data_IF_616014647703
#
_entry.id   IF_616014647703
#
_cell.length_a   1.000
_cell.length_b   1.000
_cell.length_c   1.000
_cell.angle_alpha   90.00
_cell.angle_beta   90.00
_cell.angle_gamma   90.00
#
_symmetry.space_group_name_H-M   'P 1'
#
loop_
_entity.id
_entity.type
_entity.pdbx_description
1 polymer ?
#
# COMPACT_ATOMS: atom_id res chain seq x y z
N UNK A 1 -31.38 -13.98 -5.13
CA UNK A 1 -30.06 -13.61 -4.23
C UNK A 1 -29.74 -12.42 -4.15
N UNK A 2 -29.68 -11.49 -3.65
CA UNK A 2 -29.53 -9.97 -3.97
C UNK A 2 -28.35 -9.72 -4.46
N UNK A 3 -28.59 -8.59 -5.55
CA UNK A 3 -27.37 -7.96 -6.26
C UNK A 3 -26.24 -7.75 -5.24
N UNK A 4 -26.86 -6.60 -3.97
CA UNK A 4 -25.96 -6.17 -3.00
C UNK A 4 -25.54 -6.98 -2.29
N UNK A 5 -26.02 -7.92 -1.50
CA UNK A 5 -25.23 -8.76 -0.74
C UNK A 5 -24.31 -9.48 -1.56
N UNK A 6 -24.47 -10.05 -2.45
CA UNK A 6 -23.22 -11.04 -3.32
C UNK A 6 -22.17 -9.91 -3.38
N UNK A 7 -22.82 -8.68 -3.77
CA UNK A 7 -21.38 -8.06 -4.20
C UNK A 7 -20.59 -7.85 -2.47
N UNK A 8 -21.29 -7.80 -1.37
CA UNK A 8 -20.37 -7.57 -0.16
C UNK A 8 -19.92 -8.92 0.06
N UNK A 9 -20.16 -9.96 -0.24
CA UNK A 9 -19.73 -11.47 0.27
C UNK A 9 -18.79 -11.51 -1.21
N UNK A 10 -18.49 -11.22 -2.13
CA UNK A 10 -17.55 -11.10 -3.34
C UNK A 10 -16.20 -10.19 -2.24
N UNK A 11 -16.84 -8.80 -1.89
CA UNK A 11 -15.52 -8.36 -1.24
C UNK A 11 -14.96 -8.58 -0.06
N UNK A 12 -15.88 -9.42 1.20
CA UNK A 12 -15.28 -10.17 1.88
C UNK A 12 -14.23 -11.50 1.84
N UNK A 13 -14.23 -11.69 0.27
CA UNK A 13 -13.20 -12.76 -0.21
C UNK A 13 -11.63 -12.41 0.30
N UNK A 14 -11.41 -11.66 0.01
CA UNK A 14 -9.91 -10.91 0.67
C UNK A 14 -9.58 -10.93 2.15
N UNK A 15 -10.74 -11.55 2.97
CA UNK A 15 -10.99 -12.06 4.59
C UNK A 15 -10.30 -13.97 4.39
N UNK A 16 -10.82 -14.56 3.44
CA UNK A 16 -10.43 -15.92 3.10
C UNK A 16 -8.95 -16.41 3.45
N UNK A 17 -8.18 -15.85 3.29
CA UNK A 17 -6.82 -16.60 3.50
C UNK A 17 -6.77 -16.33 4.92
N UNK A 18 -7.42 -15.56 5.88
CA UNK A 18 -7.10 -15.32 7.51
C UNK A 18 -8.46 -15.99 8.04
N UNK A 19 -9.09 -16.98 7.73
CA UNK A 19 -10.33 -17.27 7.97
C UNK A 19 -10.51 -17.88 9.85
N UNK A 20 -8.84 -18.65 9.58
CA UNK A 20 -8.51 -19.56 10.47
C UNK A 20 -7.87 -18.89 12.03
N UNK A 21 -7.71 -17.12 11.48
CA UNK A 21 -7.06 -16.69 12.75
C UNK A 21 -7.94 -16.33 13.46
N UNK A 22 -7.51 -16.08 15.26
CA UNK A 22 -8.27 -15.33 15.82
C UNK A 22 -7.52 -14.17 16.07
N UNK A 23 -8.22 -12.79 16.08
CA UNK A 23 -7.63 -11.51 16.31
C UNK A 23 -8.90 -10.70 17.42
N UNK A 24 -8.75 -9.78 18.00
CA UNK A 24 -9.47 -8.95 18.92
C UNK A 24 -9.72 -7.74 18.25
N UNK A 25 -10.89 -7.33 18.29
CA UNK A 25 -11.41 -5.91 17.67
C UNK A 25 -12.03 -5.14 18.69
N UNK A 26 -11.57 -4.12 19.32
CA UNK A 26 -12.44 -3.57 20.25
C UNK A 26 -13.85 -2.35 19.59
N UNK A 27 -14.67 -3.12 19.25
CA UNK A 27 -15.47 -1.88 18.06
C UNK A 27 -17.01 -2.52 18.94
N UNK A 28 -18.00 -1.23 18.73
CA UNK A 28 -19.53 -1.42 19.35
C UNK A 28 -20.03 -1.65 18.01
N UNK A 29 -19.45 -1.72 16.59
CA UNK A 29 -19.88 -2.37 15.79
C UNK A 29 -19.85 -4.02 15.52
N UNK A 30 -19.40 -5.15 16.25
CA UNK A 30 -19.26 -5.90 16.46
C UNK A 30 -19.99 -6.79 17.75
N UNK A 31 -20.56 -7.79 17.41
CA UNK A 31 -21.41 -8.85 18.56
C UNK A 31 -20.09 -9.14 19.57
N UNK A 32 -19.04 -9.07 19.13
CA UNK A 32 -18.03 -9.90 20.17
C UNK A 32 -16.85 -9.26 19.60
N UNK A 33 -15.72 -9.09 20.81
CA UNK A 33 -14.64 -8.54 21.08
C UNK A 33 -13.38 -9.08 20.47
N UNK A 34 -13.78 -10.44 20.40
CA UNK A 34 -12.22 -11.31 20.30
C UNK A 34 -13.05 -13.24 19.81
N UNK A 35 -12.59 -13.01 18.49
CA UNK A 35 -13.10 -14.43 17.88
C UNK A 35 -11.75 -14.82 16.69
N UNK A 36 -12.41 -15.70 15.69
CA UNK A 36 -11.95 -16.06 14.33
C UNK A 36 -12.32 -15.01 13.29
N UNK A 37 -11.48 -14.66 12.52
CA UNK A 37 -11.61 -13.53 11.36
C UNK A 37 -13.36 -14.22 10.63
N UNK A 38 -13.46 -15.46 10.10
CA UNK A 38 -14.72 -15.73 9.78
C UNK A 38 -16.10 -15.87 10.40
N UNK A 39 -15.54 -15.49 12.08
CA UNK A 39 -17.06 -15.22 12.82
C UNK A 39 -17.27 -13.49 12.26
N UNK A 40 -16.28 -12.73 12.24
CA UNK A 40 -16.33 -11.30 11.63
C UNK A 40 -17.08 -10.96 10.42
N UNK A 41 -16.72 -12.00 9.36
CA UNK A 41 -17.02 -12.40 8.16
C UNK A 41 -18.53 -12.33 8.02
N UNK A 42 -18.90 -13.57 8.67
CA UNK A 42 -20.16 -13.98 8.93
C UNK A 42 -21.36 -12.67 9.83
N UNK A 43 -20.60 -12.48 10.73
CA UNK A 43 -21.56 -10.77 11.48
C UNK A 43 -21.96 -9.70 10.07
N UNK A 44 -20.61 -9.71 9.45
CA UNK A 44 -20.88 -8.20 7.77
C UNK A 44 -21.72 -8.93 7.27
N UNK A 45 -21.87 -10.42 6.91
CA UNK A 45 -22.68 -11.02 5.72
C UNK A 45 -24.00 -10.69 6.18
N UNK A 46 -23.89 -11.08 7.36
CA UNK A 46 -25.49 -10.83 8.22
C UNK A 46 -25.95 -9.18 7.96
N UNK A 47 -25.07 -8.52 8.16
CA UNK A 47 -25.22 -7.19 8.66
C UNK A 47 -25.65 -6.67 7.12
N UNK A 48 -25.01 -7.11 6.15
CA UNK A 48 -25.38 -6.95 4.54
C UNK A 48 -27.47 -7.39 4.25
N UNK A 49 -27.27 -8.37 4.75
CA UNK A 49 -28.89 -9.08 4.69
C UNK A 49 -29.90 -8.05 5.09
N UNK A 50 -29.32 -7.50 6.80
CA UNK A 50 -30.36 -6.65 7.86
C UNK A 50 -30.61 -5.59 6.64
N UNK A 51 -29.49 -5.13 6.21
CA UNK A 51 -29.53 -3.79 5.53
C UNK A 51 -30.75 -3.77 4.27
N UNK A 52 -30.56 -4.51 3.79
CA UNK A 52 -31.36 -5.25 2.31
C UNK A 52 -32.92 -5.48 2.71
N UNK A 53 -33.19 -5.52 4.58
CA UNK A 53 -34.30 -5.97 4.86
C UNK A 53 -35.53 -4.52 5.75
N UNK A 54 -34.48 -3.56 5.44
CA UNK A 54 -34.97 -2.13 6.29
C UNK A 54 -35.90 -1.64 5.51
N UNK A 55 -37.19 -1.00 6.00
CA UNK A 55 -38.04 -0.40 5.34
C UNK A 55 -38.34 0.98 5.96
N UNK A 56 -37.47 1.39 7.02
CA UNK A 56 -36.73 2.67 7.15
C UNK A 56 -35.53 3.25 7.01
N UNK A 57 -35.60 4.27 6.72
CA UNK A 57 -34.58 5.12 5.86
C UNK A 57 -33.34 5.30 6.98
N UNK A 58 -33.99 6.12 8.39
CA UNK A 58 -33.12 5.48 9.25
C UNK A 58 -32.22 4.51 9.78
N UNK A 59 -32.99 2.90 9.51
CA UNK A 59 -32.12 1.77 10.38
C UNK A 59 -31.56 1.35 8.50
N UNK A 60 -31.98 1.65 7.43
CA UNK A 60 -30.95 1.43 6.32
C UNK A 60 -29.60 1.94 6.72
N UNK A 61 -29.72 3.59 7.10
CA UNK A 61 -28.60 4.44 7.20
C UNK A 61 -27.80 3.93 8.41
N UNK A 62 -27.74 2.92 9.30
CA UNK A 62 -27.63 2.94 10.45
C UNK A 62 -26.74 1.48 10.24
N UNK A 63 -27.64 0.36 9.32
CA UNK A 63 -27.28 -0.60 9.18
C UNK A 63 -26.04 0.03 7.81
N UNK A 64 -25.99 0.33 6.96
CA UNK A 64 -24.99 0.97 6.26
C UNK A 64 -23.46 1.57 6.57
N UNK A 65 -23.82 1.99 7.90
CA UNK A 65 -23.09 2.62 8.64
C UNK A 65 -21.88 1.77 8.99
N UNK A 66 -22.75 1.16 9.97
CA UNK A 66 -22.20 -0.03 10.64
C UNK A 66 -21.28 -1.55 9.42
N UNK A 67 -22.11 -1.07 8.79
CA UNK A 67 -21.34 -2.03 7.74
C UNK A 67 -20.15 -1.88 6.93
N UNK A 68 -19.63 -0.44 7.03
CA UNK A 68 -19.00 0.53 6.70
C UNK A 68 -17.66 0.12 7.65
N UNK A 69 -18.20 0.69 9.14
CA UNK A 69 -17.30 0.38 9.75
C UNK A 69 -16.59 -0.96 10.15
N UNK A 70 -17.60 -2.05 10.01
CA UNK A 70 -16.89 -3.51 10.48
C UNK A 70 -16.14 -3.90 9.56
N UNK A 71 -16.44 -3.49 7.71
CA UNK A 71 -15.68 -3.77 7.20
C UNK A 71 -14.09 -2.88 7.43
N UNK A 72 -14.11 -2.17 7.04
CA UNK A 72 -12.99 -1.26 7.91
C UNK A 72 -12.01 -1.85 9.18
N UNK A 73 -12.74 -1.74 10.08
CA UNK A 73 -12.31 -2.58 11.05
C UNK A 73 -11.46 -4.03 11.46
N UNK A 74 -12.01 -4.90 10.50
CA UNK A 74 -11.90 -6.09 10.35
C UNK A 74 -10.64 -6.09 9.42
N UNK A 75 -10.63 -5.44 8.15
CA UNK A 75 -9.32 -5.09 7.49
C UNK A 75 -8.50 -4.59 8.34
N UNK A 76 -8.78 -3.38 8.72
CA UNK A 76 -7.36 -2.88 9.93
C UNK A 76 -6.95 -4.11 10.92
N UNK A 77 -7.29 -5.00 11.46
CA UNK A 77 -7.48 -6.48 12.01
C UNK A 77 -6.38 -7.17 11.45
N UNK A 78 -6.85 -7.42 10.27
CA UNK A 78 -6.30 -8.34 9.21
C UNK A 78 -4.91 -8.23 8.62
N UNK A 79 -5.10 -6.59 8.61
CA UNK A 79 -3.10 -6.02 8.33
C UNK A 79 -2.65 -6.48 9.04
N UNK A 80 -2.79 -6.65 10.32
CA UNK A 80 -1.92 -6.79 11.76
C UNK A 80 -1.31 -8.62 11.33
N UNK A 81 -2.54 -8.81 10.95
CA UNK A 81 -2.29 -10.42 10.97
C UNK A 81 -1.33 -10.81 9.86
N UNK A 82 -1.21 -9.98 8.39
CA UNK A 82 -0.52 -10.08 7.98
C UNK A 82 1.01 -10.33 8.68
N UNK A 83 1.99 -11.28 8.56
CA UNK A 83 3.23 -10.69 8.91
C UNK A 83 3.36 -9.25 8.30
N UNK A 84 3.60 -8.59 9.62
CA UNK A 84 4.72 -7.42 9.13
C UNK A 84 5.93 -7.81 8.56
N UNK A 85 5.75 -8.56 7.38
CA UNK A 85 6.74 -9.09 6.62
C UNK A 85 7.81 -8.11 6.71
N UNK A 86 8.93 -7.95 7.63
CA UNK A 86 9.96 -7.48 7.23
C UNK A 86 10.20 -8.55 6.19
N UNK A 87 9.15 -8.47 4.68
CA UNK A 87 10.11 -8.28 3.39
C UNK A 87 11.14 -7.28 3.69
N UNK A 88 12.02 -7.77 4.06
CA UNK A 88 13.47 -6.71 3.85
C UNK A 88 13.82 -6.94 2.33
N UNK A 89 13.14 -5.99 1.82
CA UNK A 89 13.44 -5.79 0.29
C UNK A 89 14.47 -5.42 0.74
N UNK A 90 15.01 -5.98 -0.42
CA UNK A 90 16.48 -5.72 -0.49
C UNK A 90 16.14 -3.91 -0.85
N UNK A 91 17.28 -3.74 -0.29
CA UNK A 91 17.71 -1.78 -0.17
C UNK A 91 18.71 -1.75 -1.43
N UNK A 92 18.35 -0.83 -2.30
CA UNK A 92 19.49 -0.36 -2.72
C UNK A 92 20.39 0.63 -2.06
N UNK A 93 21.48 0.01 -1.83
CA UNK A 93 22.91 0.63 -1.02
C UNK A 93 23.79 1.34 -2.49
N UNK A 94 23.84 2.63 -2.29
CA UNK A 94 25.02 3.27 -2.99
C UNK A 94 25.60 4.06 -1.76
N UNK A 95 27.02 3.96 -2.69
CA UNK A 95 28.61 4.49 -1.82
C UNK A 95 28.30 6.73 -2.27
N UNK A 96 27.20 6.44 -2.87
CA UNK A 96 27.22 7.93 -2.48
C UNK A 96 26.64 8.48 -1.87
N UNK A 97 27.09 9.79 -2.10
CA UNK A 97 26.20 10.42 -0.63
C UNK A 97 26.51 12.02 -1.33
N UNK A 98 25.08 12.70 -1.23
CA UNK A 98 25.09 14.28 -1.70
C UNK A 98 26.07 14.89 -0.98
N UNK A 99 26.47 15.94 -1.24
CA UNK A 99 27.40 17.25 -0.65
C UNK A 99 25.88 18.25 -0.13
N UNK A 100 25.89 17.95 1.13
CA UNK A 100 24.62 19.03 1.51
C UNK A 100 24.84 20.69 1.60
N UNK A 101 26.35 21.01 1.07
CA UNK A 101 26.03 22.01 0.36
C UNK A 101 25.94 22.68 -0.84
N UNK A 102 25.34 21.98 -1.84
CA UNK A 102 25.46 21.99 -3.48
C UNK A 102 25.18 23.31 -3.90
N UNK A 103 24.75 24.29 -2.93
CA UNK A 103 24.36 25.90 -3.27
C UNK A 103 25.34 26.68 -3.57
N UNK A 104 26.57 26.21 -2.45
CA UNK A 104 27.75 27.03 -1.98
C UNK A 104 29.04 26.72 -2.87
N UNK A 105 28.38 25.49 -3.94
CA UNK A 105 29.63 24.54 -4.84
C UNK A 105 29.64 25.78 -5.54
N UNK A 106 31.24 25.98 -6.58
CA UNK A 106 31.30 26.55 -8.11
C UNK A 106 30.34 26.08 -8.95
N UNK A 107 30.47 26.34 -9.92
CA UNK A 107 29.84 26.33 -11.68
C UNK A 107 30.16 24.60 -11.90
N UNK A 108 31.91 24.69 -12.00
CA UNK A 108 32.27 23.42 -12.37
C UNK A 108 32.22 21.93 -11.22
N UNK A 109 32.12 22.37 -9.86
CA UNK A 109 31.93 21.51 -9.15
C UNK A 109 30.36 21.15 -8.05
N UNK A 110 29.26 22.09 -9.30
CA UNK A 110 28.02 21.18 -8.97
C UNK A 110 27.98 20.44 -10.35
N UNK A 111 28.74 20.87 -11.37
CA UNK A 111 28.90 19.84 -12.58
C UNK A 111 29.35 18.42 -12.21
N UNK A 112 30.46 18.34 -11.53
CA UNK A 112 30.71 17.09 -11.16
C UNK A 112 29.81 16.49 -10.04
N UNK A 113 29.01 17.38 -9.22
CA UNK A 113 28.23 16.76 -8.43
C UNK A 113 27.16 15.95 -8.77
N UNK A 114 26.43 16.55 -10.47
CA UNK A 114 25.59 16.00 -10.44
C UNK A 114 25.89 15.03 -11.17
N UNK A 115 26.72 14.88 -12.37
CA UNK A 115 27.46 13.97 -12.88
C UNK A 115 27.31 12.53 -12.01
N UNK A 116 28.01 12.46 -10.82
CA UNK A 116 28.00 11.81 -9.65
C UNK A 116 26.85 11.07 -9.17
N UNK A 117 25.84 12.14 -9.01
CA UNK A 117 24.38 11.72 -8.56
C UNK A 117 23.82 11.30 -9.52
N UNK A 118 24.18 11.77 -10.98
CA UNK A 118 23.73 10.69 -12.52
C UNK A 118 23.95 9.62 -12.69
N UNK A 119 25.04 8.69 -12.06
CA UNK A 119 25.66 7.63 -12.02
C UNK A 119 25.20 7.09 -11.22
N UNK A 120 24.98 7.36 -9.80
CA UNK A 120 23.91 6.85 -8.76
C UNK A 120 22.23 6.55 -9.02
N UNK A 121 22.26 7.34 -9.73
CA UNK A 121 20.60 7.64 -10.08
C UNK A 121 20.80 6.07 -11.15
N UNK A 122 21.56 5.99 -12.15
CA UNK A 122 21.65 5.41 -13.54
C UNK A 122 22.11 3.63 -12.20
N UNK A 123 22.73 3.61 -11.67
CA UNK A 123 22.87 2.22 -10.64
C UNK A 123 21.76 1.89 -10.10
N UNK A 124 20.66 2.62 -9.90
CA UNK A 124 19.65 2.64 -9.19
C UNK A 124 18.19 2.35 -9.69
N UNK A 125 18.26 2.72 -10.97
CA UNK A 125 17.09 2.28 -12.07
C UNK A 125 17.65 0.95 -12.55
N UNK A 126 18.92 0.86 -12.72
CA UNK A 126 19.46 -0.72 -13.11
C UNK A 126 18.92 -1.86 -12.31
N UNK A 127 19.07 -1.51 -11.44
CA UNK A 127 18.89 -2.54 -9.26
C UNK A 127 17.12 -2.75 -9.25
N UNK A 128 16.73 -1.32 -9.92
CA UNK A 128 15.20 -1.44 -10.06
C UNK A 128 14.60 -1.91 -10.80
N UNK A 129 14.85 -1.76 -12.07
CA UNK A 129 14.40 -2.86 -13.43
C UNK A 129 14.58 -4.39 -12.88
N UNK A 130 16.01 -4.97 -12.57
CA UNK A 130 16.40 -5.94 -12.28
C UNK A 130 15.33 -6.43 -11.47
N UNK A 131 15.07 -5.85 -9.93
CA UNK A 131 14.02 -6.31 -9.12
C UNK A 131 12.59 -6.30 -9.44
N UNK A 132 12.03 -5.75 -10.88
CA UNK A 132 11.22 -5.52 -11.09
C UNK A 132 10.76 -7.13 -11.74
N UNK A 133 11.87 -7.22 -12.45
CA UNK A 133 11.84 -8.46 -13.34
C UNK A 133 11.85 -9.75 -12.81
N UNK A 134 12.55 -9.79 -11.64
CA UNK A 134 12.73 -11.09 -10.71
C UNK A 134 11.70 -10.84 -9.56
N UNK A 135 10.98 -9.94 -9.53
CA UNK A 135 9.60 -10.07 -8.76
C UNK A 135 8.19 -10.79 -9.52
N UNK A 136 7.82 -11.68 -8.33
CA UNK A 136 6.45 -12.84 -8.86
C UNK A 136 5.09 -12.09 -7.98
N UNK A 137 5.35 -11.12 -7.12
CA UNK A 137 4.36 -10.18 -6.28
C UNK A 137 3.45 -8.91 -7.38
N UNK A 138 2.76 -9.07 -7.28
CA UNK A 138 1.89 -8.04 -8.89
C UNK A 138 1.81 -7.16 -7.77
N UNK A 139 1.61 -7.06 -6.56
CA UNK A 139 1.61 -5.54 -5.60
C UNK A 139 3.13 -4.76 -5.22
N UNK A 140 4.54 -5.97 -5.14
CA UNK A 140 5.50 -5.80 -5.29
C UNK A 140 6.19 -4.59 -6.57
N UNK A 141 5.64 -5.68 -7.79
CA UNK A 141 6.06 -5.12 -9.05
C UNK A 141 5.51 -3.94 -8.95
N UNK A 142 4.59 -3.44 -8.73
CA UNK A 142 4.21 -1.95 -8.89
C UNK A 142 4.65 -1.17 -8.16
N UNK A 143 4.81 -1.30 -7.18
CA UNK A 143 5.88 -0.49 -5.79
C UNK A 143 7.37 -0.22 -6.57
N UNK A 144 7.97 -1.25 -7.56
CA UNK A 144 9.09 -1.37 -8.12
C UNK A 144 8.77 -0.03 -9.58
N UNK A 145 7.50 -0.17 -10.26
CA UNK A 145 7.49 0.56 -11.20
C UNK A 145 7.30 2.00 -10.94
N UNK A 146 6.50 2.45 -9.91
CA UNK A 146 6.08 3.43 -8.86
C UNK A 146 7.74 4.10 -9.01
N UNK A 147 8.60 3.16 -8.18
CA UNK A 147 9.98 3.93 -8.17
C UNK A 147 10.51 4.20 -8.76
N UNK A 148 10.74 3.37 -10.47
CA UNK A 148 11.22 3.38 -11.54
C UNK A 148 11.07 4.83 -12.14
N UNK A 149 9.75 4.83 -12.23
CA UNK A 149 8.90 6.36 -12.95
C UNK A 149 9.57 7.80 -11.91
N UNK A 150 9.82 7.73 -10.69
CA UNK A 150 10.47 8.50 -9.84
C UNK A 150 11.82 8.66 -9.79
N UNK A 151 12.26 7.48 -10.30
CA UNK A 151 13.87 7.73 -10.20
C UNK A 151 14.08 8.17 -11.88
N UNK A 152 13.44 7.78 -12.64
CA UNK A 152 13.64 8.46 -13.98
C UNK A 152 13.49 9.84 -14.06
N UNK A 153 12.84 10.64 -13.51
CA UNK A 153 11.71 11.62 -13.06
C UNK A 153 13.21 12.73 -12.50
N UNK A 154 13.87 12.02 -11.54
CA UNK A 154 14.78 12.55 -10.42
C UNK A 154 16.43 12.65 -11.71
N UNK A 155 16.41 11.32 -13.02
CA UNK A 155 17.72 11.35 -13.62
C UNK A 155 17.01 12.57 -14.65
N UNK A 156 15.88 12.83 -14.87
CA UNK A 156 15.88 13.96 -15.89
C UNK A 156 16.09 15.59 -15.21
N UNK A 157 15.88 15.64 -14.02
CA UNK A 157 16.12 16.73 -13.50
C UNK A 157 17.80 17.17 -13.40
N UNK A 158 18.28 16.23 -13.20
CA UNK A 158 19.58 15.99 -13.21
C UNK A 158 20.56 16.17 -14.15
N UNK A 159 19.66 15.99 -15.29
CA UNK A 159 20.33 16.11 -16.64
C UNK A 159 20.03 17.49 -17.30
N UNK A 160 18.89 18.20 -16.76
CA UNK A 160 18.54 19.49 -17.31
C UNK A 160 19.76 20.58 -16.36
N UNK A 161 19.78 20.04 -14.65
CA UNK A 161 20.73 21.25 -14.22
C UNK A 161 21.94 20.64 -14.36
N UNK A 162 22.74 19.48 -14.96
CA UNK A 162 23.63 19.46 -16.08
C UNK A 162 24.16 20.14 -17.10
N UNK A 163 22.96 20.32 -18.22
CA UNK A 163 23.01 21.18 -19.57
C UNK A 163 22.87 22.61 -19.51
N UNK A 164 22.58 22.96 -18.09
CA UNK A 164 22.13 24.44 -17.30
C UNK A 164 23.49 25.26 -17.07
N UNK A 165 24.30 23.34 -16.18
CA UNK A 165 25.86 24.16 -16.06
C UNK A 165 26.87 24.47 -16.83
N UNK A 166 26.24 24.00 -18.06
CA UNK A 166 27.60 23.55 -19.12
C UNK A 166 27.18 24.79 -20.19
#
# INVERSE_FOLDING_TARGET
MNKFVKSIEDKCSIFEAFHSYEIVISSMYFSKSKGNVISFVNEIKLTAKLATQQNSLEYAEYYAQKLISQFVELKTATDKLLPQQNISYPKFISHYRVNKKLTNLSSDEKLQEYQKALRALNEKLSWLIEQNYLCTDNKQRQIYQEKIYETEYRKQKCMDAINTLR
#
